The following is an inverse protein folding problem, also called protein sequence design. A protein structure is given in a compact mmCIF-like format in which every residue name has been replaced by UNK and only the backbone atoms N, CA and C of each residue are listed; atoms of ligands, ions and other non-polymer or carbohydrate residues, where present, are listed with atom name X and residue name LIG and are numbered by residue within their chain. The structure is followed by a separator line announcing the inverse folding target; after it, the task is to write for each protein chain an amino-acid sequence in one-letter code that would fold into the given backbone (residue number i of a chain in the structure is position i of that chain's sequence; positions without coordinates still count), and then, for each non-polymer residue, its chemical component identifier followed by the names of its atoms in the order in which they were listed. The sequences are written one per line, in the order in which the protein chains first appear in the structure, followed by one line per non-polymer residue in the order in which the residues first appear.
data_IF_104897378784
#
_entry.id   IF_104897378784
#
_cell.length_a   1.000
_cell.length_b   1.000
_cell.length_c   1.000
_cell.angle_alpha   90.00
_cell.angle_beta   90.00
_cell.angle_gamma   90.00
#
_symmetry.space_group_name_H-M   'P 1'
#
loop_
_entity.id
_entity.type
_entity.pdbx_description
1 polymer ?
#
# COMPACT_ATOMS: atom_id res chain seq x y z
N UNK A 1 -7.16 -10.49 12.60
CA UNK A 1 -6.76 -10.05 11.27
C UNK A 1 -6.88 -8.76 10.71
N UNK A 2 -6.32 -7.98 9.73
CA UNK A 2 -5.97 -6.67 9.10
C UNK A 2 -6.25 -6.51 7.64
N UNK A 3 -7.51 -6.46 6.91
CA UNK A 3 -7.59 -5.99 5.28
C UNK A 3 -7.39 -4.81 5.15
N UNK A 4 -5.58 -4.85 4.66
CA UNK A 4 -5.30 -3.23 4.56
C UNK A 4 -5.81 -2.78 2.91
N UNK A 5 -6.84 -1.56 3.32
CA UNK A 5 -7.05 -0.70 2.16
C UNK A 5 -6.17 0.56 2.34
N UNK A 6 -5.41 0.27 1.10
CA UNK A 6 -4.57 1.30 0.67
C UNK A 6 -4.86 2.96 0.78
N UNK A 7 -3.82 4.01 1.58
CA UNK A 7 -3.87 5.41 1.98
C UNK A 7 -4.91 5.69 2.63
N UNK A 8 -5.17 4.53 3.48
CA UNK A 8 -6.34 4.64 4.49
C UNK A 8 -5.81 4.77 6.49
N UNK A 9 -4.10 5.58 6.18
CA UNK A 9 -3.53 4.90 7.24
C UNK A 9 -3.22 3.98 8.10
N UNK A 10 -3.64 2.59 7.34
CA UNK A 10 -2.56 1.34 7.67
C UNK A 10 -1.61 1.02 7.97
N UNK A 11 -0.31 2.18 7.71
CA UNK A 11 0.92 2.13 7.98
C UNK A 11 1.13 2.08 8.99
N UNK A 12 0.29 3.50 9.60
CA UNK A 12 0.55 4.22 11.03
C UNK A 12 0.04 3.33 11.91
N UNK A 13 -1.47 2.54 11.50
CA UNK A 13 -2.23 1.70 12.35
C UNK A 13 -0.94 0.57 12.80
N UNK A 14 -0.56 0.27 11.59
CA UNK A 14 0.17 -0.82 11.72
C UNK A 14 1.53 -0.64 12.38
N UNK A 15 1.96 0.03 12.64
CA UNK A 15 3.46 0.73 13.83
C UNK A 15 3.09 0.51 14.90
N UNK A 16 1.62 0.65 15.62
CA UNK A 16 1.01 1.04 17.00
C UNK A 16 0.93 -1.16 16.96
N UNK A 17 0.31 -1.33 16.00
CA UNK A 17 -0.09 -2.82 16.77
C UNK A 17 1.65 -4.00 16.25
N UNK A 18 1.87 -3.73 15.42
CA UNK A 18 3.17 -4.07 15.30
C UNK A 18 4.05 -4.01 16.93
N UNK A 19 4.07 -3.47 17.88
CA UNK A 19 4.57 -3.35 18.59
C UNK A 19 4.08 -4.30 19.87
N UNK A 20 2.26 -4.50 19.72
CA UNK A 20 1.52 -5.04 20.54
C UNK A 20 1.74 -6.44 20.23
N UNK A 21 1.60 -7.27 19.11
CA UNK A 21 1.54 -8.20 18.48
C UNK A 21 2.58 -8.98 17.48
N UNK A 22 2.70 -10.19 18.01
CA UNK A 22 3.48 -10.70 16.98
C UNK A 22 2.76 -10.58 15.41
N UNK A 23 3.61 -10.08 14.36
CA UNK A 23 2.93 -10.01 12.80
C UNK A 23 3.26 -10.32 12.04
N UNK A 24 2.75 -11.23 10.74
CA UNK A 24 2.99 -11.71 10.16
C UNK A 24 2.39 -10.72 8.80
N UNK A 25 3.74 -10.25 7.91
CA UNK A 25 3.49 -9.49 6.68
C UNK A 25 3.39 -10.55 5.64
N UNK A 26 2.15 -10.75 5.08
CA UNK A 26 2.22 -11.25 3.68
C UNK A 26 3.15 -11.04 2.08
N UNK A 27 3.89 -10.19 2.07
CA UNK A 27 4.91 -9.52 1.47
C UNK A 27 6.18 -10.63 1.60
N UNK A 28 6.43 -11.41 2.27
CA UNK A 28 6.85 -12.82 1.97
C UNK A 28 6.50 -13.87 0.79
N UNK A 29 5.06 -13.57 0.34
CA UNK A 29 5.11 -14.04 -1.35
C UNK A 29 6.41 -13.41 -2.30
N UNK A 30 7.07 -12.22 -2.44
CA UNK A 30 7.63 -11.99 -3.19
C UNK A 30 9.27 -12.74 -2.28
N UNK A 31 9.97 -13.07 -3.61
CA UNK A 31 11.45 -13.27 -3.54
C UNK A 31 12.35 -12.40 -2.11
N UNK A 32 11.93 -12.33 -1.33
CA UNK A 32 12.37 -11.36 -0.08
C UNK A 32 13.97 -12.23 -0.18
N UNK A 33 14.77 -11.16 0.00
CA UNK A 33 16.46 -11.61 0.75
C UNK A 33 16.48 -12.47 1.78
N UNK A 34 16.78 -13.57 1.98
CA UNK A 34 16.80 -14.68 2.94
C UNK A 34 16.96 -14.12 4.17
N UNK A 35 18.16 -12.96 3.94
CA UNK A 35 18.16 -12.31 5.68
C UNK A 35 17.05 -11.08 6.21
N UNK A 36 16.27 -10.88 5.06
CA UNK A 36 14.48 -10.19 5.63
C UNK A 36 14.07 -10.76 6.05
N UNK A 37 14.24 -12.61 5.08
CA UNK A 37 12.84 -13.57 5.85
C UNK A 37 13.19 -13.96 7.15
N UNK A 38 14.53 -14.12 7.58
CA UNK A 38 15.20 -14.85 8.72
C UNK A 38 14.63 -13.48 9.88
N UNK A 39 15.10 -12.13 9.49
CA UNK A 39 15.34 -11.01 10.54
C UNK A 39 13.26 -11.45 10.70
N UNK A 40 12.57 -11.36 9.75
CA UNK A 40 11.22 -11.36 10.06
C UNK A 40 10.57 -12.74 10.91
N UNK A 41 11.03 -13.81 10.36
CA UNK A 41 10.60 -14.66 11.01
C UNK A 41 11.13 -14.93 12.20
N UNK A 42 12.46 -14.27 12.64
CA UNK A 42 12.91 -14.00 14.10
C UNK A 42 12.39 -12.88 15.31
N UNK A 43 11.57 -12.46 14.40
CA UNK A 43 11.26 -11.31 15.00
C UNK A 43 9.97 -11.67 15.19
N UNK A 44 8.95 -12.38 14.85
CA UNK A 44 7.74 -13.31 14.94
C UNK A 44 8.09 -14.17 16.13
N UNK A 45 9.11 -15.19 16.04
CA UNK A 45 9.35 -16.16 16.98
C UNK A 45 9.72 -15.67 17.90
N UNK A 46 10.38 -14.85 18.45
CA UNK A 46 10.43 -14.11 19.91
C UNK A 46 9.07 -13.51 20.56
N UNK A 47 8.44 -13.11 19.97
CA UNK A 47 6.68 -12.36 20.07
C UNK A 47 5.33 -13.51 20.51
N UNK A 48 5.42 -14.71 19.34
CA UNK A 48 4.62 -15.56 19.70
C UNK A 48 4.49 -16.43 20.87
N UNK A 49 6.01 -16.64 21.15
CA UNK A 49 5.73 -17.33 22.58
C UNK A 49 5.14 -17.24 23.49
N UNK A 50 5.20 -15.85 24.07
CA UNK A 50 4.43 -15.12 25.29
C UNK A 50 2.41 -14.19 24.81
N UNK A 51 2.56 -14.43 23.61
CA UNK A 51 1.27 -13.52 22.89
C UNK A 51 0.22 -14.79 22.69
N UNK A 52 -0.69 -14.53 22.78
CA UNK A 52 -2.25 -15.08 22.79
C UNK A 52 -2.66 -15.30 21.27
N UNK A 53 -2.45 -13.66 21.03
CA UNK A 53 -2.86 -13.56 19.81
C UNK A 53 -1.50 -13.00 18.70
N UNK A 54 -2.07 -13.55 17.50
CA UNK A 54 -0.96 -13.06 16.48
C UNK A 54 -2.02 -11.72 15.37
N UNK A 55 -1.42 -11.15 14.78
CA UNK A 55 -1.72 -10.40 13.38
C UNK A 55 -1.32 -10.52 12.30
N UNK A 56 -2.33 -10.94 11.77
CA UNK A 56 -1.85 -11.27 10.00
C UNK A 56 -2.41 -10.07 9.40
N UNK A 57 -1.80 -9.80 8.43
CA UNK A 57 -2.72 -9.16 7.10
C UNK A 57 -1.36 -8.28 6.23
N UNK A 58 -1.91 -7.26 5.28
CA UNK A 58 -1.22 -6.80 4.11
C UNK A 58 -2.01 -5.91 3.49
N UNK A 59 -1.49 -5.50 1.92
CA UNK A 59 -2.16 -5.58 1.04
C UNK A 59 -3.13 -6.46 -0.04
N UNK A 60 -3.83 -7.11 0.85
CA UNK A 60 -4.86 -8.84 0.46
C UNK A 60 -5.99 -8.22 0.67
N UNK A 61 -6.82 -9.26 -0.11
CA UNK A 61 -8.28 -9.22 -0.44
C UNK A 61 -8.63 -9.77 0.77
N UNK A 62 -9.59 -9.58 1.07
CA UNK A 62 -10.44 -11.09 1.97
C UNK A 62 -10.70 -11.62 1.44
N UNK A 63 -11.02 -12.01 0.30
CA UNK A 63 -11.23 -13.18 -0.73
C UNK A 63 -10.60 -14.27 -0.67
N UNK A 64 -8.99 -13.52 -0.66
CA UNK A 64 -7.86 -13.98 -0.43
C UNK A 64 -7.88 -15.30 0.77
N UNK A 65 -7.82 -14.23 1.83
CA UNK A 65 -8.08 -15.35 3.03
C UNK A 65 -9.46 -16.16 3.32
N UNK A 66 -10.33 -15.81 2.58
CA UNK A 66 -11.46 -17.11 2.51
C UNK A 66 -10.88 -18.46 1.76
N UNK A 67 -10.59 -17.95 0.58
CA UNK A 67 -10.15 -19.36 -0.20
C UNK A 67 -9.11 -20.11 0.12
N UNK A 68 -7.87 -19.31 1.23
CA UNK A 68 -6.97 -19.88 1.16
C UNK A 68 -6.99 -20.99 2.64
N UNK A 69 -8.36 -21.06 3.67
CA UNK A 69 -8.68 -20.99 4.30
C UNK A 69 -8.11 -20.68 5.68
N UNK A 70 -7.35 -19.45 5.87
CA UNK A 70 -7.03 -18.72 6.76
C UNK A 70 -7.91 -17.76 7.58
N UNK A 71 -9.41 -17.98 7.96
CA UNK A 71 -9.62 -17.25 9.07
C UNK A 71 -10.30 -19.11 9.28
N UNK A 72 -10.49 -18.43 10.93
CA UNK A 72 -11.27 -19.75 11.57
C UNK A 72 -12.49 -18.75 12.35
N UNK A 73 -13.65 -19.13 13.41
CA UNK A 73 -14.52 -18.89 13.10
C UNK A 73 -14.18 -17.98 14.75
N UNK A 74 -13.23 -18.20 15.37
CA UNK A 74 -13.52 -16.99 16.50
C UNK A 74 -11.95 -16.10 16.32
N UNK A 75 -11.61 -16.21 14.65
CA UNK A 75 -10.49 -14.98 14.82
C UNK A 75 -11.42 -13.65 14.20
N UNK A 76 -10.71 -12.31 14.97
CA UNK A 76 -11.18 -10.88 14.88
C UNK A 76 -10.86 -10.19 13.39
N UNK A 77 -11.46 -10.30 12.76
CA UNK A 77 -11.50 -9.43 11.62
C UNK A 77 -11.72 -7.27 11.79
N UNK A 78 -10.88 -7.13 11.10
CA UNK A 78 -11.16 -5.70 10.93
C UNK A 78 -10.50 -4.94 9.73
N UNK A 79 -10.91 -3.53 9.07
CA UNK A 79 -10.51 -2.79 8.35
C UNK A 79 -10.43 -1.48 8.55
N UNK A 80 -9.72 -0.77 8.11
CA UNK A 80 -9.86 1.10 8.35
C UNK A 80 -10.41 1.37 6.76
N UNK A 81 -11.61 2.42 6.46
CA UNK A 81 -11.92 2.99 5.75
C UNK A 81 -11.74 4.07 5.36
N UNK A 82 -11.64 5.31 4.87
CA UNK A 82 -11.57 6.23 4.28
C UNK A 82 -12.30 6.89 3.53
N UNK A 83 -12.58 8.09 3.32
CA UNK A 83 -13.47 9.20 2.77
C UNK A 83 -12.68 8.99 1.30
N UNK A 84 -13.66 8.21 0.52
CA UNK A 84 -13.40 7.77 -1.33
C UNK A 84 -12.23 9.06 -1.62
N UNK A 85 -13.03 10.26 -1.85
CA UNK A 85 -11.74 11.39 -2.25
C UNK A 85 -10.84 11.56 -1.61
N UNK A 86 -10.93 12.10 -0.41
CA UNK A 86 -9.60 11.70 0.46
C UNK A 86 -8.70 11.14 0.07
N UNK A 87 -9.28 9.19 -0.43
CA UNK A 87 -8.02 8.39 -0.43
C UNK A 87 -7.41 8.78 -1.60
N UNK A 88 -8.24 9.24 -2.76
CA UNK A 88 -7.59 9.28 -4.58
C UNK A 88 -6.77 10.23 -3.95
N UNK A 89 -7.04 11.77 -3.57
CA UNK A 89 -5.94 12.91 -3.09
C UNK A 89 -4.89 13.03 -2.37
N UNK A 90 -4.98 11.42 -1.60
CA UNK A 90 -3.67 10.92 -0.73
C UNK A 90 -3.14 10.10 -2.04
N UNK A 91 -3.46 9.29 -2.77
CA UNK A 91 -2.84 8.60 -3.86
C UNK A 91 -1.78 9.41 -4.52
N UNK A 92 -2.68 10.39 -5.10
CA UNK A 92 -1.94 11.70 -6.42
C UNK A 92 -1.03 12.03 -5.62
N UNK A 93 -1.13 12.72 -4.30
CA UNK A 93 -0.29 13.70 -3.91
C UNK A 93 1.06 12.75 -3.14
N UNK A 94 0.99 11.26 -3.15
CA UNK A 94 2.12 10.24 -2.96
C UNK A 94 2.68 9.51 -4.32
N UNK A 95 2.32 9.53 -5.23
CA UNK A 95 2.77 9.68 -6.28
C UNK A 95 3.91 10.95 -6.81
N UNK A 96 3.22 11.99 -6.58
CA UNK A 96 4.15 13.17 -7.22
C UNK A 96 4.90 13.75 -5.95
N UNK A 97 4.58 12.68 -4.80
CA UNK A 97 5.97 13.46 -3.84
C UNK A 97 6.91 12.16 -4.12
N UNK A 98 6.34 11.13 -4.52
CA UNK A 98 7.35 9.98 -5.20
C UNK A 98 8.32 10.54 -5.94
N UNK A 99 7.55 10.98 -7.17
CA UNK A 99 8.44 11.82 -8.11
C UNK A 99 9.39 12.65 -7.94
N UNK A 100 8.92 13.53 -6.73
CA UNK A 100 10.18 14.72 -6.67
C UNK A 100 11.54 14.29 -5.80
N UNK A 101 11.00 12.93 -5.02
CA UNK A 101 12.05 12.55 -4.44
C UNK A 101 12.56 11.37 -5.36
N UNK A 102 12.49 10.62 -6.25
CA UNK A 102 13.22 10.14 -7.13
C UNK A 102 12.79 10.61 -8.98
N UNK A 103 13.37 12.30 -9.11
CA UNK A 103 13.09 12.59 -10.54
C UNK A 103 13.69 12.19 -11.73
N UNK A 104 14.48 10.91 -11.73
CA UNK A 104 15.24 9.59 -12.65
C UNK A 104 14.03 9.03 -12.70
N UNK A 105 13.26 8.56 -11.76
CA UNK A 105 12.07 7.03 -12.12
C UNK A 105 13.07 6.09 -11.71
N UNK A 106 14.23 6.17 -10.85
CA UNK A 106 15.52 4.74 -10.98
C UNK A 106 14.53 3.74 -9.68
N UNK A 107 13.97 4.11 -9.09
CA UNK A 107 13.12 3.06 -8.14
C UNK A 107 11.60 2.48 -9.01
N UNK A 108 11.78 1.05 -8.89
CA UNK A 108 10.69 0.44 -9.41
C UNK A 108 9.14 0.34 -9.32
N UNK A 109 8.91 1.23 -8.17
CA UNK A 109 7.47 2.05 -8.08
C UNK A 109 6.78 2.86 -9.20
N UNK A 110 8.03 4.28 -8.96
CA UNK A 110 8.34 5.50 -9.74
C UNK A 110 8.56 4.96 -11.01
N UNK A 111 9.37 4.14 -11.53
CA UNK A 111 9.77 3.27 -13.18
C UNK A 111 8.76 2.92 -13.67
N UNK A 112 7.51 2.38 -13.24
CA UNK A 112 6.19 2.08 -13.29
C UNK A 112 4.79 2.56 -13.83
N UNK A 113 5.09 3.77 -12.98
CA UNK A 113 3.90 4.95 -12.99
C UNK A 113 4.54 5.82 -14.43
N UNK A 114 5.74 6.17 -14.31
CA UNK A 114 6.64 6.58 -15.17
C UNK A 114 5.88 5.68 -16.60
N UNK A 115 7.07 5.02 -16.50
CA UNK A 115 5.60 3.98 -17.68
C UNK A 115 3.92 4.39 -18.47
N UNK A 116 3.66 4.32 -17.01
CA UNK A 116 2.34 4.45 -17.30
C UNK A 116 2.07 5.69 -17.74
N UNK A 117 2.59 7.04 -17.26
CA UNK A 117 2.40 8.35 -17.57
C UNK A 117 3.02 8.92 -18.89
N UNK A 118 3.65 8.03 -19.65
CA UNK A 118 4.31 8.25 -21.21
C UNK A 118 5.27 9.34 -20.40
N UNK A 119 6.22 9.32 -18.89
CA UNK A 119 7.32 10.27 -18.70
C UNK A 119 8.21 9.15 -18.54
N UNK A 120 9.77 9.64 -18.80
CA UNK A 120 10.68 9.22 -18.17
C UNK A 120 11.42 9.95 -17.03
N UNK A 121 11.45 11.30 -17.44
CA UNK A 121 12.15 11.80 -15.53
C UNK A 121 10.87 12.72 -15.50
N UNK A 122 11.17 13.62 -14.16
CA UNK A 122 10.39 14.51 -13.78
C UNK A 122 11.79 15.94 -13.41
N UNK A 123 11.38 17.31 -13.57
CA UNK A 123 12.80 17.98 -13.17
C UNK A 123 12.30 17.86 -11.86
N UNK A 124 13.85 18.34 -11.08
CA UNK A 124 14.09 18.45 -9.57
C UNK A 124 13.33 19.73 -8.84
N UNK A 125 13.17 20.35 -10.18
CA UNK A 125 12.64 21.79 -9.73
C UNK A 125 11.40 22.42 -9.88
N UNK A 126 10.53 21.94 -10.08
CA UNK A 126 9.18 21.32 -10.62
C UNK A 126 8.56 22.94 -9.32
N UNK A 127 7.62 23.67 -10.84
CA UNK A 127 7.07 24.74 -10.14
C UNK A 127 5.34 23.59 -9.54
N UNK A 128 5.16 24.51 -8.67
CA UNK A 128 3.68 24.04 -8.63
C UNK A 128 2.70 23.83 -9.36
N UNK A 129 2.51 24.47 -10.58
CA UNK A 129 2.22 24.29 -11.91
C UNK A 129 2.32 22.76 -12.41
N UNK A 130 3.47 22.44 -12.72
CA UNK A 130 3.87 21.51 -13.22
C UNK A 130 3.68 20.06 -12.09
N UNK A 131 3.55 20.59 -10.78
CA UNK A 131 3.36 19.44 -10.08
C UNK A 131 1.52 19.32 -10.02
N UNK A 132 0.67 20.34 -10.36
CA UNK A 132 -0.72 20.18 -10.55
C UNK A 132 -0.97 19.32 -11.71
N UNK A 133 -0.19 19.71 -13.12
CA UNK A 133 -0.41 18.49 -14.21
C UNK A 133 0.26 17.59 -13.93
N UNK A 134 0.99 17.25 -13.42
CA UNK A 134 1.16 15.50 -13.25
C UNK A 134 0.11 15.37 -12.11
N UNK A 135 0.05 15.77 -11.12
CA UNK A 135 -1.36 15.47 -10.23
C UNK A 135 -2.36 15.18 -11.21
N UNK A 136 -3.30 15.76 -12.10
CA UNK A 136 -3.85 15.78 -13.08
C UNK A 136 -3.79 14.10 -13.98
N UNK A 137 -2.82 14.10 -14.24
CA UNK A 137 -2.31 12.90 -15.23
C UNK A 137 -2.33 11.78 -14.37
N UNK A 138 -1.97 11.95 -13.16
CA UNK A 138 -2.30 10.57 -12.40
C UNK A 138 -3.47 10.55 -11.81
N UNK A 139 -4.27 11.23 -11.47
CA UNK A 139 -5.50 11.47 -11.78
C UNK A 139 -6.71 10.78 -12.22
N UNK A 140 -6.45 11.07 -13.38
CA UNK A 140 -7.35 10.45 -14.64
C UNK A 140 -6.54 9.47 -15.34
N UNK A 141 -5.23 8.78 -14.73
CA UNK A 141 -4.73 7.54 -15.10
C UNK A 141 -5.62 6.41 -14.88
N UNK A 142 -6.21 5.48 -14.96
CA UNK A 142 -7.13 4.27 -14.94
C UNK A 142 -6.36 3.60 -14.73
N UNK A 143 -4.98 3.14 -15.29
CA UNK A 143 -3.95 2.06 -15.02
C UNK A 143 -3.32 2.68 -13.17
N UNK A 144 -2.96 3.85 -13.16
CA UNK A 144 -2.30 4.06 -11.61
C UNK A 144 -3.20 3.28 -10.71
N UNK A 145 -4.80 4.51 -10.65
CA UNK A 145 -6.08 4.32 -10.19
C UNK A 145 -5.92 2.56 -10.13
N UNK A 146 -6.62 1.74 -11.02
CA UNK A 146 -6.32 0.39 -10.58
C UNK A 146 -5.55 -0.36 -10.10
N UNK A 147 -4.47 -0.19 -10.13
CA UNK A 147 -3.07 -0.80 -9.83
C UNK A 147 -2.97 -0.65 -8.32
N UNK A 148 -3.69 0.98 -7.80
CA UNK A 148 -3.72 1.17 -6.55
C UNK A 148 -5.07 0.77 -5.57
N UNK A 149 -5.87 0.23 -6.39
CA UNK A 149 -6.94 0.06 -5.73
C UNK A 149 -7.92 1.11 -5.50
N UNK A 150 -7.67 2.06 -6.03
CA UNK A 150 -8.56 3.65 -6.41
C UNK A 150 -9.45 3.75 -7.49
N UNK A 151 -10.61 2.75 -7.47
CA UNK A 151 -11.09 2.94 -8.43
C UNK A 151 -12.83 3.77 -7.89
N UNK A 152 -12.73 5.66 -8.28
CA UNK A 152 -13.79 6.21 -8.06
C UNK A 152 -14.43 7.01 -9.31
N UNK A 153 -13.79 7.30 -10.32
CA UNK A 153 -14.04 8.42 -10.97
C UNK A 153 -15.04 8.09 -12.24
N UNK A 154 -14.87 6.83 -12.47
CA UNK A 154 -16.14 6.44 -13.47
C UNK A 154 -17.54 5.95 -13.44
N UNK A 155 -17.83 5.45 -12.15
CA UNK A 155 -19.19 5.23 -11.71
C UNK A 155 -20.20 6.60 -11.43
N UNK A 156 -19.57 7.60 -11.71
CA UNK A 156 -20.35 9.09 -11.16
C UNK A 156 -20.75 9.98 -12.23
N UNK A 157 -20.36 9.48 -13.06
CA UNK A 157 -20.97 10.90 -14.39
C UNK A 157 -22.46 10.86 -14.20
N UNK A 158 -22.43 12.30 -13.41
CA UNK A 158 -24.05 13.05 -13.09
C UNK A 158 -24.01 13.11 -14.67
#
# INVERSE_FOLDING_TARGET
MFVHVPKCAGTDLMAHLKIRYPWLHESMKHSIPVEELVRNLSGFASKVKSEKDILVGGHIELQWFIREKLIRFEDKMFTIIRDPYKRVISLVNYVVSRFMVDPTCAAADTASWAKMLGITTVSEDMTFEEQCRLADKVLFSDDITKKCHVSLLRKWQF
#
